data_IF_020585786724
#
_entry.id   IF_020585786724
#
_cell.length_a   1.000
_cell.length_b   1.000
_cell.length_c   1.000
_cell.angle_alpha   90.00
_cell.angle_beta   90.00
_cell.angle_gamma   90.00
#
_symmetry.space_group_name_H-M   'P 1'
#
loop_
_entity.id
_entity.type
_entity.pdbx_description
1 polymer ?
#
# COMPACT_ATOMS: atom_id res chain seq x y z
N UNK A 1 -12.42 -7.59 12.37
CA UNK A 1 -12.41 -8.97 11.34
C UNK A 1 -10.86 -8.49 11.10
N UNK A 2 -10.66 -7.42 10.67
CA UNK A 2 -9.68 -7.54 8.94
C UNK A 2 -8.44 -7.40 9.79
N UNK A 3 -8.22 -6.36 11.01
CA UNK A 3 -6.72 -6.93 11.69
C UNK A 3 -6.52 -8.22 11.99
N UNK A 4 -7.66 -9.06 13.03
CA UNK A 4 -7.69 -10.51 13.11
C UNK A 4 -7.40 -11.51 12.28
N UNK A 5 -7.60 -10.72 10.86
CA UNK A 5 -6.82 -11.79 9.61
C UNK A 5 -5.14 -11.54 9.23
N UNK A 6 -4.96 -10.69 9.46
CA UNK A 6 -3.66 -10.40 9.18
C UNK A 6 -2.58 -10.73 10.45
N UNK A 7 -3.18 -10.94 11.69
CA UNK A 7 -2.82 -10.90 12.41
C UNK A 7 -2.49 -12.69 12.71
N UNK A 8 -3.47 -13.59 12.36
CA UNK A 8 -3.36 -14.93 12.19
C UNK A 8 -2.71 -14.99 10.86
N UNK A 9 -2.31 -14.56 10.36
CA UNK A 9 -1.77 -14.65 8.64
C UNK A 9 -0.30 -14.50 9.31
N UNK A 10 0.43 -13.00 9.98
CA UNK A 10 1.39 -13.15 10.58
C UNK A 10 1.73 -14.37 11.29
N UNK A 11 0.97 -14.40 12.73
CA UNK A 11 1.62 -15.39 13.55
C UNK A 11 1.71 -16.29 12.93
N UNK A 12 1.06 -17.29 11.79
CA UNK A 12 1.04 -18.47 11.30
C UNK A 12 2.40 -18.51 10.26
N UNK A 13 2.85 -17.68 9.81
CA UNK A 13 3.77 -17.45 8.98
C UNK A 13 5.73 -17.25 9.72
N UNK A 14 4.97 -16.38 11.24
CA UNK A 14 6.25 -16.02 11.75
C UNK A 14 6.88 -17.20 12.18
N UNK A 15 6.53 -18.20 12.43
CA UNK A 15 7.17 -19.45 12.48
C UNK A 15 7.98 -19.90 11.90
N UNK A 16 7.91 -19.64 10.53
CA UNK A 16 8.04 -20.95 9.38
C UNK A 16 9.14 -19.92 8.70
N UNK A 17 9.20 -18.34 9.29
CA UNK A 17 10.19 -17.97 8.19
C UNK A 17 9.91 -17.08 6.84
N UNK A 18 8.59 -17.36 6.84
CA UNK A 18 7.76 -17.17 5.72
C UNK A 18 7.66 -15.40 5.98
N UNK A 19 7.68 -14.58 6.33
CA UNK A 19 7.65 -13.36 6.90
C UNK A 19 7.65 -12.61 5.25
N UNK A 20 8.47 -12.64 4.68
CA UNK A 20 9.12 -12.73 3.82
C UNK A 20 7.99 -12.48 2.59
N UNK A 21 7.01 -13.42 2.72
CA UNK A 21 6.45 -13.82 1.08
C UNK A 21 5.16 -13.05 1.38
N UNK A 22 4.70 -12.44 -0.34
CA UNK A 22 3.68 -11.60 -0.22
C UNK A 22 2.54 -12.73 0.86
N UNK A 23 2.24 -13.43 0.18
CA UNK A 23 1.04 -14.03 1.33
C UNK A 23 0.99 -13.82 2.62
N UNK A 24 1.97 -14.04 3.12
CA UNK A 24 1.82 -13.48 4.55
C UNK A 24 0.76 -11.98 4.85
N UNK A 25 1.35 -10.99 3.62
CA UNK A 25 0.48 -9.92 3.61
C UNK A 25 -0.89 -10.16 3.08
N UNK A 26 -0.96 -11.31 2.76
CA UNK A 26 -2.81 -11.09 1.65
C UNK A 26 -2.31 -11.12 0.63
N UNK A 27 -1.60 -11.16 0.05
CA UNK A 27 -1.12 -11.59 -1.51
C UNK A 27 -1.20 -12.90 -2.10
N UNK A 28 -2.37 -13.05 -1.96
CA UNK A 28 -2.49 -14.63 -3.15
C UNK A 28 -1.37 -15.10 -3.97
N UNK A 29 -1.60 -14.04 -5.17
CA UNK A 29 -1.13 -14.20 -5.96
C UNK A 29 0.68 -14.28 -6.08
N UNK A 30 1.37 -14.05 -5.21
CA UNK A 30 2.87 -14.33 -5.00
C UNK A 30 3.77 -12.91 -5.64
N UNK A 31 5.59 -13.03 -5.67
CA UNK A 31 5.68 -11.92 -5.70
C UNK A 31 6.09 -11.13 -6.81
N UNK A 32 5.78 -12.34 -8.02
CA UNK A 32 5.69 -11.31 -9.57
C UNK A 32 4.48 -10.35 -9.59
N UNK A 33 3.04 -10.66 -9.23
CA UNK A 33 2.08 -9.55 -8.98
C UNK A 33 2.64 -8.39 -7.70
N UNK A 34 3.01 -8.54 -6.80
CA UNK A 34 3.52 -7.52 -6.08
C UNK A 34 4.08 -6.72 -6.49
N UNK A 35 5.02 -7.34 -7.01
CA UNK A 35 6.59 -6.55 -8.18
C UNK A 35 5.94 -5.01 -8.88
N UNK A 36 4.92 -6.33 -9.74
CA UNK A 36 4.24 -5.50 -10.83
C UNK A 36 3.62 -4.34 -10.48
N UNK A 37 2.44 -4.22 -9.16
CA UNK A 37 2.24 -3.19 -8.90
C UNK A 37 3.20 -2.54 -8.21
N UNK A 38 4.04 -2.52 -7.82
CA UNK A 38 5.10 -1.45 -6.73
C UNK A 38 5.40 -0.64 -8.00
N UNK A 39 6.05 -1.66 -8.90
CA UNK A 39 6.62 -0.55 -10.06
C UNK A 39 5.70 0.21 -10.61
N UNK A 40 4.28 -0.48 -11.06
CA UNK A 40 3.04 0.66 -11.17
C UNK A 40 2.97 1.27 -10.29
N UNK A 41 2.88 1.84 -9.38
CA UNK A 41 2.81 2.82 -8.36
C UNK A 41 3.83 3.51 -7.97
N UNK A 42 4.92 3.32 -8.86
CA UNK A 42 6.61 3.87 -8.52
C UNK A 42 6.41 4.90 -10.02
N UNK A 43 5.63 4.12 -10.85
CA UNK A 43 5.95 4.71 -12.39
C UNK A 43 4.97 6.30 -12.26
N UNK A 44 4.63 6.58 -11.19
CA UNK A 44 3.99 8.05 -11.27
C UNK A 44 5.06 9.52 -11.08
N UNK A 45 6.19 8.71 -10.92
CA UNK A 45 7.54 9.65 -11.49
C UNK A 45 8.36 9.33 -10.22
N UNK A 46 8.38 8.19 -8.85
CA UNK A 46 8.99 8.16 -8.36
C UNK A 46 10.68 8.17 -8.18
N UNK A 47 11.40 8.91 -8.08
CA UNK A 47 12.79 8.95 -8.05
C UNK A 47 13.49 9.19 -7.13
N UNK A 48 15.20 8.78 -7.21
CA UNK A 48 16.16 8.73 -6.54
C UNK A 48 16.18 9.74 -5.43
N UNK A 49 16.40 9.98 -3.86
CA UNK A 49 16.44 11.58 -3.61
C UNK A 49 15.19 11.89 -3.22
N UNK A 50 13.73 11.80 -3.25
CA UNK A 50 12.53 11.89 -3.47
C UNK A 50 12.00 11.05 -1.82
N UNK A 51 11.18 12.06 -1.08
CA UNK A 51 10.71 10.72 0.08
C UNK A 51 9.53 10.86 0.05
N UNK A 52 8.97 9.37 0.52
CA UNK A 52 8.03 8.52 0.18
C UNK A 52 7.46 8.34 1.22
N UNK A 53 6.11 8.14 1.25
CA UNK A 53 4.93 7.48 2.50
C UNK A 53 4.66 6.50 2.44
N UNK A 54 4.84 5.06 2.60
CA UNK A 54 4.24 3.75 2.21
C UNK A 54 3.13 3.19 3.09
N UNK A 55 1.73 3.68 2.79
CA UNK A 55 0.46 3.62 3.79
C UNK A 55 -0.15 2.02 3.60
N UNK A 56 -0.03 1.63 4.77
CA UNK A 56 0.04 -0.12 4.31
C UNK A 56 1.12 -0.86 4.22
N UNK A 57 2.23 -0.97 4.74
CA UNK A 57 3.81 -0.88 4.65
C UNK A 57 3.48 -2.54 5.17
N UNK A 58 2.53 -3.04 5.56
CA UNK A 58 2.81 -4.62 6.26
C UNK A 58 4.25 -4.50 6.93
N UNK A 59 4.89 -5.60 6.50
CA UNK A 59 6.42 -6.08 6.46
C UNK A 59 7.27 -5.53 5.89
N UNK A 60 7.16 -3.95 4.86
CA UNK A 60 8.00 -3.19 4.40
C UNK A 60 8.74 -4.09 3.23
N UNK A 61 7.85 -4.94 2.30
CA UNK A 61 7.68 -5.32 1.28
C UNK A 61 8.35 -4.22 0.16
N UNK A 62 8.04 -3.27 0.18
CA UNK A 62 8.87 -2.43 -0.57
C UNK A 62 9.61 -1.71 -0.48
N UNK A 63 9.71 -1.82 0.59
CA UNK A 63 11.50 -1.61 1.10
C UNK A 63 12.57 -2.51 0.07
N UNK A 64 11.95 -3.98 0.30
CA UNK A 64 13.08 -4.81 -0.38
C UNK A 64 13.21 -5.11 -1.81
N UNK A 65 11.55 -4.21 -2.54
CA UNK A 65 11.59 -3.54 -3.90
C UNK A 65 12.66 -2.33 -4.36
N UNK A 66 12.25 -1.33 -3.62
CA UNK A 66 13.45 -0.09 -3.74
C UNK A 66 14.87 -0.43 -3.51
N UNK A 67 15.14 -1.50 -2.82
CA UNK A 67 16.20 -1.66 -2.67
C UNK A 67 17.25 -2.65 -3.90
N UNK A 68 16.51 -3.53 -4.37
CA UNK A 68 16.24 -4.56 -5.84
C UNK A 68 16.32 -3.86 -7.03
N UNK A 69 15.64 -2.89 -7.18
CA UNK A 69 15.80 -1.01 -8.37
C UNK A 69 16.62 -0.51 -7.55
N UNK A 70 17.42 -0.82 -6.93
CA UNK A 70 18.57 0.77 -6.55
C UNK A 70 18.07 1.92 -6.89
N UNK A 71 16.45 1.89 -6.17
CA UNK A 71 15.81 3.01 -5.82
C UNK A 71 16.11 3.57 -4.46
N UNK A 72 17.09 4.81 -4.18
CA UNK A 72 17.21 5.22 -3.29
C UNK A 72 16.30 6.50 -2.71
N UNK A 73 15.50 6.18 -1.90
CA UNK A 73 14.36 7.13 -1.47
C UNK A 73 14.50 7.28 0.38
N UNK A 74 14.47 8.67 0.66
CA UNK A 74 14.02 8.59 2.22
C UNK A 74 12.28 8.16 2.12
N UNK A 75 12.74 6.73 2.87
CA UNK A 75 11.73 6.02 3.51
C UNK A 75 10.49 6.23 4.45
N UNK A 76 9.50 6.27 4.81
CA UNK A 76 8.84 5.91 5.88
C UNK A 76 7.70 5.23 5.45
N UNK A 77 7.44 3.88 6.27
CA UNK A 77 6.39 3.43 5.84
C UNK A 77 5.35 3.39 7.92
N UNK A 78 4.44 3.17 7.03
CA UNK A 78 3.42 3.06 8.09
C UNK A 78 2.18 2.50 7.80
N UNK A 79 1.96 1.83 9.40
CA UNK A 79 0.57 0.40 9.28
C UNK A 79 -0.03 0.53 10.63
N UNK A 80 -1.02 0.23 10.42
CA UNK A 80 -2.07 0.58 11.75
C UNK A 80 -1.71 -1.11 12.89
N UNK A 81 -1.25 -2.48 11.89
CA UNK A 81 -0.83 -3.27 12.42
C UNK A 81 0.64 -3.27 12.82
N UNK A 82 0.50 -3.22 14.36
CA UNK A 82 1.88 -3.30 15.15
C UNK A 82 2.79 -4.49 14.97
N UNK A 83 1.92 -5.73 14.96
CA UNK A 83 2.99 -6.46 14.85
C UNK A 83 4.04 -6.75 13.26
N UNK A 84 3.07 -6.19 12.02
CA UNK A 84 3.72 -6.10 10.86
C UNK A 84 5.18 -5.07 10.97
N UNK A 85 4.61 -3.84 11.55
CA UNK A 85 5.62 -2.98 12.32
C UNK A 85 6.93 -3.53 12.98
N UNK A 86 6.76 -4.19 13.82
CA UNK A 86 8.19 -4.82 14.40
C UNK A 86 8.63 -5.74 13.76
N UNK A 87 8.26 -6.59 12.78
CA UNK A 87 8.86 -7.31 11.53
C UNK A 87 9.74 -6.32 11.18
N UNK A 88 8.97 -5.45 10.16
CA UNK A 88 9.81 -4.54 9.67
C UNK A 88 10.87 -4.37 10.18
N UNK A 89 10.69 -3.31 11.72
CA UNK A 89 11.71 -2.90 11.91
C UNK A 89 12.91 -3.73 12.21
N UNK A 90 12.65 -5.16 12.49
CA UNK A 90 13.94 -5.95 12.69
C UNK A 90 14.90 -6.50 11.81
N UNK A 91 13.87 -6.09 9.96
CA UNK A 91 14.62 -6.46 8.99
C UNK A 91 15.17 -5.18 8.55
N UNK A 92 14.75 -4.33 8.51
CA UNK A 92 15.13 -2.84 7.77
C UNK A 92 15.17 -2.31 8.67
N UNK A 93 17.03 -2.16 9.45
CA UNK A 93 17.10 -1.25 10.20
C UNK A 93 17.29 0.24 10.00
N UNK A 94 17.64 0.54 9.08
CA UNK A 94 17.81 1.88 8.16
C UNK A 94 16.93 2.20 7.60
N UNK A 95 15.46 2.02 7.94
CA UNK A 95 14.31 2.64 6.91
C UNK A 95 13.06 2.98 8.51
N UNK A 96 12.31 4.08 8.06
CA UNK A 96 11.40 4.51 9.30
C UNK A 96 10.33 3.74 8.87
N UNK A 97 10.01 3.34 10.19
CA UNK A 97 8.53 2.74 10.35
C UNK A 97 7.37 2.76 11.44
N UNK A 98 6.46 3.19 11.43
CA UNK A 98 5.30 4.07 12.10
C UNK A 98 4.07 2.72 12.71
N UNK A 99 4.14 2.63 13.68
CA UNK A 99 2.47 2.09 14.08
C UNK A 99 1.81 3.22 14.01
N UNK A 100 1.03 3.50 13.09
CA UNK A 100 0.40 4.71 13.03
C UNK A 100 -0.89 4.55 11.62
N UNK A 101 -1.68 5.60 11.87
CA UNK A 101 -2.56 5.53 10.85
C UNK A 101 -2.48 7.39 9.82
N UNK A 102 -2.83 7.09 8.82
CA UNK A 102 -2.75 8.53 7.61
C UNK A 102 -2.72 9.69 8.72
N UNK A 103 -4.05 9.52 8.97
CA UNK A 103 -4.51 11.26 10.23
C UNK A 103 -3.47 11.28 11.59
N UNK A 104 -2.56 10.00 11.50
CA UNK A 104 -1.17 10.71 12.81
C UNK A 104 0.11 11.43 12.33
N UNK A 105 -0.38 11.08 10.96
CA UNK A 105 1.17 11.45 10.49
C UNK A 105 1.02 13.23 9.95
N UNK A 106 1.66 13.89 10.58
CA UNK A 106 1.87 15.47 10.52
C UNK A 106 2.90 15.54 9.79
N UNK A 107 3.99 15.21 8.94
CA UNK A 107 5.28 15.73 7.84
C UNK A 107 4.56 15.59 6.88
N UNK A 108 5.22 16.07 5.58
CA UNK A 108 5.04 16.02 4.36
C UNK A 108 6.31 15.33 3.58
N UNK A 109 5.69 14.68 2.93
CA UNK A 109 6.15 13.99 1.45
C UNK A 109 5.92 14.32 0.40
N UNK A 110 7.13 14.03 -0.53
CA UNK A 110 6.98 14.67 -2.33
C UNK A 110 6.06 13.46 -2.77
N UNK A 111 6.08 12.00 -1.96
CA UNK A 111 5.11 10.94 -3.09
C UNK A 111 4.42 10.63 -1.59
N UNK A 112 3.30 10.07 -1.96
CA UNK A 112 2.27 8.45 -1.15
C UNK A 112 1.99 7.22 -1.87
N UNK A 113 2.22 6.51 -1.42
CA UNK A 113 1.89 5.21 -2.03
C UNK A 113 0.86 4.30 -0.95
N UNK A 114 -0.02 3.62 -2.17
CA UNK A 114 -0.63 2.39 -0.92
C UNK A 114 -0.71 1.56 -1.87
N UNK A 115 -0.37 0.42 -1.44
CA UNK A 115 -0.20 -1.01 -2.29
C UNK A 115 -1.06 -1.81 -1.51
N UNK A 116 -2.51 -2.10 -1.82
CA UNK A 116 -3.43 -3.12 -1.70
C UNK A 116 -4.58 -3.22 -0.21
N UNK A 117 -4.29 -1.66 0.25
CA UNK A 117 -4.59 -1.04 1.40
C UNK A 117 -6.08 -1.47 0.78
N UNK A 118 -6.72 -0.38 0.07
CA UNK A 118 -8.43 -0.06 0.04
C UNK A 118 -9.38 -1.73 -0.28
N UNK A 119 -8.60 -2.77 -0.25
CA UNK A 119 -9.12 -3.89 -0.95
C UNK A 119 -9.96 -4.59 -0.63
N UNK A 120 -9.78 -4.71 0.77
CA UNK A 120 -10.65 -5.55 2.22
C UNK A 120 -11.41 -4.68 3.41
N UNK A 121 -12.88 -4.81 3.19
CA UNK A 121 -13.50 -3.84 4.27
C UNK A 121 -13.43 -2.89 4.58
N UNK A 122 -12.42 -2.08 3.25
CA UNK A 122 -12.88 -0.44 3.65
C UNK A 122 -13.98 0.27 3.00
N UNK A 123 -14.73 0.88 3.25
CA UNK A 123 -15.81 1.62 2.93
C UNK A 123 -15.62 2.64 1.60
N UNK A 124 -15.72 3.28 0.83
CA UNK A 124 -15.81 3.82 -0.37
C UNK A 124 -15.48 5.31 0.35
N UNK A 125 -16.81 5.48 1.26
CA UNK A 125 -16.35 7.11 1.57
C UNK A 125 -15.02 7.17 2.59
N UNK A 126 -14.60 6.89 3.16
CA UNK A 126 -13.56 6.19 4.51
C UNK A 126 -12.53 6.52 3.81
N UNK A 127 -12.34 5.25 2.32
CA UNK A 127 -11.46 5.51 1.23
C UNK A 127 -10.99 6.76 0.90
N UNK A 128 -12.06 7.67 0.28
CA UNK A 128 -12.15 8.71 -0.72
C UNK A 128 -11.46 9.71 0.21
N UNK A 129 -11.79 9.78 2.15
CA UNK A 129 -11.56 10.39 2.82
C UNK A 129 -9.95 10.68 3.07
N UNK A 130 -9.18 9.13 3.49
CA UNK A 130 -7.90 9.22 3.30
C UNK A 130 -7.17 9.35 1.99
N UNK A 131 -7.77 8.87 1.11
CA UNK A 131 -7.16 9.54 0.13
C UNK A 131 -7.09 11.36 -0.06
N UNK A 132 -7.93 11.92 0.12
CA UNK A 132 -8.06 13.18 0.87
C UNK A 132 -6.69 13.55 1.43
N UNK A 133 -6.96 12.85 2.60
CA UNK A 133 -5.65 13.28 3.27
C UNK A 133 -4.37 12.82 3.07
N UNK A 134 -4.27 12.01 2.46
CA UNK A 134 -2.80 11.90 1.71
C UNK A 134 -2.15 12.84 0.79
N UNK A 135 -3.52 13.02 0.02
CA UNK A 135 -3.14 14.67 -0.92
C UNK A 135 -2.85 15.79 0.07
N UNK A 136 -2.80 16.14 0.53
CA UNK A 136 -2.84 16.86 1.62
C UNK A 136 -1.22 17.09 2.17
N UNK A 137 -1.25 15.46 2.11
CA UNK A 137 0.42 15.27 3.01
C UNK A 137 1.50 15.05 2.19
N UNK A 138 1.10 15.56 0.47
CA UNK A 138 2.54 15.03 -0.02
C UNK A 138 2.63 16.39 -1.27
N UNK A 139 4.12 16.57 -1.86
CA UNK A 139 3.78 17.38 -2.59
C UNK A 139 4.20 17.27 -4.03
N UNK A 140 3.90 16.15 -4.45
CA UNK A 140 3.98 15.59 -6.09
C UNK A 140 2.85 14.83 -5.92
N UNK A 141 2.37 13.71 -5.71
CA UNK A 141 1.50 12.80 -5.69
C UNK A 141 0.97 11.63 -4.72
N UNK A 142 -0.14 11.37 -5.12
CA UNK A 142 -0.03 10.13 -4.45
C UNK A 142 -0.58 8.35 -5.46
N UNK A 143 0.33 7.59 -5.60
CA UNK A 143 -0.28 6.56 -6.27
C UNK A 143 -1.06 5.06 -5.09
N UNK A 144 -1.99 4.93 -5.39
CA UNK A 144 -2.65 3.72 -5.06
C UNK A 144 -3.34 2.62 -6.16
N UNK A 145 -3.65 1.54 -5.25
CA UNK A 145 -4.28 0.45 -6.41
C UNK A 145 -5.32 0.09 -5.50
N UNK A 146 -6.23 -0.64 -6.64
CA UNK A 146 -7.96 -0.98 -6.31
C UNK A 146 -8.03 -2.36 -7.24
N UNK A 147 -9.31 -2.76 -6.68
CA UNK A 147 -9.83 -4.24 -6.90
C UNK A 147 -10.79 -3.78 -7.86
N UNK A 148 -11.02 -4.05 -9.41
CA UNK A 148 -12.11 -3.83 -10.66
C UNK A 148 -13.06 -4.64 -9.91
N UNK A 149 -12.64 -5.85 -10.57
CA UNK A 149 -13.49 -7.50 -10.06
C UNK A 149 -12.70 -8.69 -9.46
N UNK A 150 -13.28 -9.26 -8.91
CA UNK A 150 -12.66 -10.48 -8.23
C UNK A 150 -13.74 -11.74 -8.58
N UNK A 151 -12.92 -12.72 -8.62
CA UNK A 151 -13.76 -13.79 -9.00
C UNK A 151 -14.45 -14.26 -7.66
N UNK A 152 -15.40 -14.94 -7.33
CA UNK A 152 -15.90 -14.61 -6.21
C UNK A 152 -16.17 -15.82 -5.59
N UNK A 153 -14.62 -16.12 -5.30
CA UNK A 153 -14.38 -18.33 -4.65
C UNK A 153 -13.63 -17.94 -3.33
N UNK A 154 -14.34 -16.98 -2.79
CA UNK A 154 -13.39 -16.88 -0.85
C UNK A 154 -14.63 -16.32 -0.34
N UNK A 155 -14.18 -16.88 0.74
CA UNK A 155 -15.42 -16.49 2.21
C UNK A 155 -14.80 -15.08 2.42
N UNK A 156 -13.87 -13.84 1.84
CA UNK A 156 -13.25 -12.95 2.09
C UNK A 156 -13.81 -11.94 1.54
N UNK A 157 -15.18 -11.14 1.96
CA UNK A 157 -15.17 -9.68 1.57
C UNK A 157 -14.22 -8.79 1.05
N UNK A 158 -14.38 -8.50 -0.42
CA UNK A 158 -13.30 -7.60 -0.99
C UNK A 158 -14.48 -6.38 -1.32
N UNK A 159 -13.97 -5.09 -1.66
CA UNK A 159 -14.29 -3.74 -2.01
C UNK A 159 -13.46 -4.27 -3.16
N UNK A 160 -14.38 -3.68 -4.54
CA UNK A 160 -14.84 -3.12 -5.77
C UNK A 160 -15.24 -1.69 -6.01
N UNK A 161 -14.31 -1.46 -6.67
CA UNK A 161 -14.23 0.00 -7.32
C UNK A 161 -14.60 0.15 -8.53
N UNK A 162 -15.48 1.14 -9.09
CA UNK A 162 -16.01 1.50 -10.45
C UNK A 162 -14.53 2.72 -10.51
N UNK A 163 -13.44 2.73 -11.69
CA UNK A 163 -12.53 3.82 -11.72
C UNK A 163 -13.06 5.04 -11.70
N UNK A 164 -14.16 5.10 -12.93
CA UNK A 164 -15.10 6.64 -13.25
C UNK A 164 -15.60 6.89 -11.98
N UNK A 165 -15.72 6.41 -11.03
CA UNK A 165 -16.48 7.07 -9.57
C UNK A 165 -15.44 7.74 -8.89
N UNK A 166 -14.17 6.62 -9.05
CA UNK A 166 -13.12 7.31 -8.13
C UNK A 166 -12.65 8.64 -8.69
N UNK A 167 -12.17 7.99 -10.19
CA UNK A 167 -12.03 9.81 -10.60
C UNK A 167 -12.49 10.59 -10.82
N UNK A 168 -14.06 10.75 -10.87
CA UNK A 168 -14.85 11.53 -10.81
C UNK A 168 -14.88 12.29 -9.37
N UNK A 169 -15.11 11.56 -8.24
CA UNK A 169 -14.78 12.17 -7.05
C UNK A 169 -13.86 12.47 -6.48
N UNK A 170 -12.33 12.18 -7.37
CA UNK A 170 -11.30 12.78 -6.36
C UNK A 170 -10.83 14.21 -7.96
N UNK A 171 -11.43 14.43 -8.83
CA UNK A 171 -11.22 15.29 -9.78
C UNK A 171 -12.03 16.52 -9.44
N UNK A 172 -13.07 16.25 -8.53
CA UNK A 172 -14.02 17.57 -7.65
C UNK A 172 -13.35 18.10 -6.79
N UNK A 173 -12.26 17.65 -6.20
CA UNK A 173 -11.43 18.11 -4.94
C UNK A 173 -10.31 19.04 -6.45
N UNK A 174 -10.24 19.23 -7.48
CA UNK A 174 -8.69 19.79 -7.53
C UNK A 174 -7.75 19.01 -8.16
N UNK A 175 -7.99 17.52 -7.72
CA UNK A 175 -6.57 16.71 -8.50
C UNK A 175 -6.80 16.18 -9.37
N UNK A 176 -5.77 15.98 -10.05
CA UNK A 176 -5.44 15.74 -11.32
C UNK A 176 -4.97 14.10 -11.43
N UNK A 177 -6.35 13.39 -12.03
CA UNK A 177 -6.28 12.22 -11.68
C UNK A 177 -5.68 11.47 -13.36
N UNK A 178 -5.13 9.88 -12.87
CA UNK A 178 -4.95 9.23 -14.45
C UNK A 178 -5.09 7.63 -13.58
N UNK A 179 -5.25 7.36 -14.55
CA UNK A 179 -6.05 5.80 -14.09
C UNK A 179 -5.28 4.71 -15.28
N UNK A 180 -4.32 3.96 -14.44
CA UNK A 180 -3.68 2.35 -15.37
C UNK A 180 -4.82 1.28 -15.32
N UNK A 181 -5.16 0.79 -16.13
CA UNK A 181 -5.97 -0.27 -16.01
C UNK A 181 -5.10 -1.48 -16.62
N UNK A 182 -5.24 -2.70 -16.28
CA UNK A 182 -4.72 -4.46 -16.55
C UNK A 182 -3.46 -4.31 -16.83
N UNK A 183 -2.37 -3.54 -16.25
CA UNK A 183 -1.30 -3.72 -15.89
C UNK A 183 -0.80 -5.06 -15.09
N UNK A 184 -0.52 -5.96 -16.20
CA UNK A 184 0.53 -7.21 -16.45
C UNK A 184 -0.11 -8.25 -15.72
N UNK A 185 -1.30 -8.32 -15.23
CA UNK A 185 -2.15 -9.40 -14.71
C UNK A 185 -2.94 -10.47 -15.71
N UNK A 186 -1.95 -11.16 -16.39
CA UNK A 186 -2.91 -12.50 -17.06
C UNK A 186 -3.01 -13.31 -16.27
#
# INVERSE_FOLDING_TARGET
>A
MRELYYEEQLQKWAETKWYHSPIAVGWLDGKTNQRIRFKTLLDIGVSSGDSILDVGCGVGHLTEYLNNADIKVHYTGIDTNKNAIDQAKKVYTNQIFLHSSVKDIHETYEWAVASGVFNREYPKVEMLETIRELISKVNKGVAFNLLKEFKKNSNISYEFYQPVEIFSALNRHGALCSVIQNYGIQ
#
